data_IF_735998025985
#
_entry.id   IF_735998025985
#
_cell.length_a   1.000
_cell.length_b   1.000
_cell.length_c   1.000
_cell.angle_alpha   90.00
_cell.angle_beta   90.00
_cell.angle_gamma   90.00
#
_symmetry.space_group_name_H-M   'P 1'
#
loop_
_entity.id
_entity.type
_entity.pdbx_description
1 polymer ?
#
# COMPACT_ATOMS: atom_id res chain seq x y z
N UNK A 1 -9.75 -9.00 -17.26
CA UNK A 1 -10.88 -9.26 -16.29
C UNK A 1 -11.15 -10.18 -15.21
N UNK A 2 -9.93 -11.46 -15.55
CA UNK A 2 -9.92 -12.62 -14.01
C UNK A 2 -9.64 -11.35 -12.50
N UNK A 3 -8.99 -10.47 -12.98
CA UNK A 3 -8.84 -10.22 -11.07
C UNK A 3 -10.34 -10.10 -9.80
N UNK A 4 -11.37 -9.38 -11.29
CA UNK A 4 -12.24 -8.83 -10.23
C UNK A 4 -12.85 -10.26 -9.76
N UNK A 5 -12.55 -11.56 -9.90
CA UNK A 5 -13.27 -12.67 -9.26
C UNK A 5 -12.61 -13.29 -8.35
N UNK A 6 -11.45 -13.04 -8.44
CA UNK A 6 -10.29 -14.21 -7.83
C UNK A 6 -9.80 -13.60 -6.02
N UNK A 7 -10.48 -12.52 -5.61
CA UNK A 7 -10.10 -12.38 -4.17
C UNK A 7 -11.31 -12.90 -2.94
N UNK A 8 -11.80 -13.91 -3.98
CA UNK A 8 -12.98 -14.58 -2.84
C UNK A 8 -12.30 -16.29 -2.50
N UNK A 9 -10.80 -16.46 -3.51
CA UNK A 9 -10.66 -17.98 -3.42
C UNK A 9 -9.17 -18.46 -2.34
N UNK A 10 -8.83 -16.81 -2.62
CA UNK A 10 -7.32 -17.10 -1.41
C UNK A 10 -7.47 -16.94 0.15
N UNK A 11 -9.27 -17.22 0.61
CA UNK A 11 -8.81 -17.45 2.01
C UNK A 11 -8.71 -18.75 2.24
N UNK A 12 -7.71 -19.15 3.22
CA UNK A 12 -7.41 -19.84 3.89
C UNK A 12 -8.73 -20.42 5.31
N UNK A 13 -8.89 -21.67 5.07
CA UNK A 13 -9.81 -22.68 6.26
C UNK A 13 -9.23 -21.77 7.07
N UNK A 14 -10.76 -22.05 8.25
CA UNK A 14 -10.10 -21.65 9.80
C UNK A 14 -9.11 -22.96 10.64
N UNK A 15 -8.17 -22.49 11.04
CA UNK A 15 -7.42 -23.77 11.50
C UNK A 15 -6.17 -23.64 10.75
N UNK A 16 -5.92 -23.73 9.69
CA UNK A 16 -4.73 -23.92 8.91
C UNK A 16 -3.91 -22.89 8.95
N UNK A 17 -2.55 -23.02 9.01
CA UNK A 17 -1.64 -21.61 9.20
C UNK A 17 -1.51 -20.89 7.98
N UNK A 18 -1.90 -19.52 8.44
CA UNK A 18 -1.49 -18.31 7.95
C UNK A 18 -0.76 -18.37 6.64
N UNK A 19 -0.72 -17.95 5.39
CA UNK A 19 0.03 -18.41 4.60
C UNK A 19 -0.42 -16.49 3.77
N UNK A 20 -1.24 -15.83 3.92
CA UNK A 20 -1.37 -14.75 3.26
C UNK A 20 -2.01 -13.84 4.16
N UNK A 21 -1.85 -12.05 3.63
CA UNK A 21 -2.12 -11.04 4.44
C UNK A 21 -3.53 -11.49 4.87
N UNK A 22 -4.52 -12.16 4.02
CA UNK A 22 -6.10 -11.75 4.28
C UNK A 22 -6.33 -12.75 4.87
N UNK A 23 -5.28 -13.79 5.69
CA UNK A 23 -5.63 -14.36 6.89
C UNK A 23 -5.60 -13.78 8.06
N UNK A 24 -5.00 -12.13 8.13
CA UNK A 24 -5.29 -11.02 9.10
C UNK A 24 -6.45 -10.83 9.65
N UNK A 25 -6.89 -10.46 10.70
CA UNK A 25 -8.50 -10.31 10.98
C UNK A 25 -8.54 -8.54 10.71
N UNK A 26 -7.28 -7.94 10.43
CA UNK A 26 -7.68 -6.57 10.31
C UNK A 26 -8.76 -6.25 8.53
N UNK A 27 -7.65 -6.88 7.79
CA UNK A 27 -8.46 -7.31 6.18
C UNK A 27 -9.82 -7.68 6.30
N UNK A 28 -10.12 -8.89 7.17
CA UNK A 28 -11.19 -9.80 6.70
C UNK A 28 -11.91 -8.77 7.30
N UNK A 29 -12.41 -7.59 7.97
CA UNK A 29 -13.07 -7.14 8.25
C UNK A 29 -13.06 -5.82 7.99
N UNK A 30 -12.18 -5.49 7.43
CA UNK A 30 -12.15 -3.84 6.98
C UNK A 30 -13.13 -3.38 6.05
N UNK A 31 -14.06 -2.52 6.33
CA UNK A 31 -15.28 -2.07 6.07
C UNK A 31 -14.89 -0.77 5.01
N UNK A 32 -14.31 -0.31 4.79
CA UNK A 32 -13.67 0.76 4.37
C UNK A 32 -14.66 2.08 4.75
N UNK A 33 -15.79 1.65 5.47
CA UNK A 33 -16.41 2.91 5.62
C UNK A 33 -16.66 3.25 7.32
N UNK A 34 -16.94 4.08 8.48
CA UNK A 34 -17.70 3.80 9.83
C UNK A 34 -18.53 3.25 9.66
N UNK A 35 -19.33 2.94 9.15
CA UNK A 35 -20.77 2.06 8.47
C UNK A 35 -20.25 0.70 9.32
N UNK A 36 -20.81 0.04 10.80
CA UNK A 36 -20.51 -1.06 10.90
C UNK A 36 -21.27 -2.15 10.34
N UNK A 37 -22.52 -1.43 9.24
CA UNK A 37 -23.22 -2.37 9.07
C UNK A 37 -22.50 -2.87 7.86
N UNK A 38 -21.78 -2.48 7.11
CA UNK A 38 -21.16 -2.61 5.79
C UNK A 38 -20.59 -3.65 5.78
N UNK A 39 -21.01 -4.67 4.71
CA UNK A 39 -19.98 -6.03 4.35
C UNK A 39 -18.36 -5.92 4.13
N UNK A 40 -17.67 -6.88 4.41
CA UNK A 40 -16.03 -6.48 4.48
C UNK A 40 -16.05 -5.43 3.10
N UNK A 41 -14.83 -4.92 2.93
CA UNK A 41 -14.60 -4.18 1.49
C UNK A 41 -14.52 -5.05 0.40
N UNK A 42 -13.22 -6.19 0.87
CA UNK A 42 -13.09 -6.88 -0.11
C UNK A 42 -14.12 -8.24 -0.63
N UNK A 43 -15.21 -7.93 0.35
CA UNK A 43 -16.26 -9.20 -0.15
C UNK A 43 -16.86 -8.16 -1.56
N UNK A 44 -16.95 -7.08 -1.76
CA UNK A 44 -17.46 -6.40 -3.40
C UNK A 44 -16.96 -7.06 -4.13
N UNK A 45 -17.91 -7.22 -5.69
CA UNK A 45 -17.32 -7.51 -6.80
C UNK A 45 -16.88 -6.19 -7.14
N UNK A 46 -15.38 -6.20 -7.41
CA UNK A 46 -14.63 -4.94 -8.24
C UNK A 46 -13.77 -3.86 -6.96
N UNK A 47 -13.88 -4.80 -6.02
CA UNK A 47 -13.02 -4.09 -4.93
C UNK A 47 -11.76 -4.87 -4.80
N UNK A 48 -10.84 -4.10 -4.98
CA UNK A 48 -8.95 -4.17 -5.04
C UNK A 48 -8.45 -3.46 -3.98
N UNK A 49 -7.63 -4.24 -3.92
CA UNK A 49 -6.78 -3.79 -2.68
C UNK A 49 -5.01 -3.78 -3.54
N UNK A 50 -4.74 -2.54 -2.56
CA UNK A 50 -3.54 -1.90 -2.95
C UNK A 50 -2.70 -1.79 -2.11
N UNK A 51 -1.21 -2.09 -2.85
CA UNK A 51 -0.38 -1.92 -1.55
C UNK A 51 0.36 -0.93 -2.46
N UNK A 52 1.39 0.21 -1.60
CA UNK A 52 2.64 1.30 -2.22
C UNK A 52 3.89 0.11 -2.10
N UNK A 53 4.62 0.38 -2.65
CA UNK A 53 6.06 0.29 -2.36
C UNK A 53 7.15 1.52 -2.85
N UNK A 54 7.71 1.86 -2.06
CA UNK A 54 8.48 3.03 -2.30
C UNK A 54 9.66 2.54 -1.43
N UNK A 55 11.38 2.56 -2.36
CA UNK A 55 12.14 2.34 -1.85
C UNK A 55 13.79 2.78 -2.89
N UNK A 56 14.33 3.31 -1.96
CA UNK A 56 15.76 3.71 -3.43
C UNK A 56 16.82 3.08 -3.10
N UNK A 57 16.99 2.27 -4.22
CA UNK A 57 18.44 1.30 -4.50
C UNK A 57 19.18 1.80 -5.84
N UNK A 58 20.66 1.46 -5.25
CA UNK A 58 21.44 1.58 -6.39
C UNK A 58 21.32 1.12 -7.09
N UNK A 59 20.88 1.41 -8.44
CA UNK A 59 20.79 1.13 -9.94
C UNK A 59 21.87 0.16 -10.67
N UNK A 60 23.41 -0.02 -9.87
CA UNK A 60 24.63 -0.29 -10.49
C UNK A 60 25.53 -1.10 -9.63
N UNK A 61 24.58 -1.45 -8.58
CA UNK A 61 24.89 -2.66 -7.61
C UNK A 61 26.53 -2.21 -6.66
N UNK A 62 27.10 -1.22 -6.97
CA UNK A 62 28.71 -1.40 -6.25
C UNK A 62 29.43 -0.10 -6.51
N UNK A 63 28.88 0.73 -8.01
CA UNK A 63 29.82 1.96 -7.95
C UNK A 63 28.66 3.61 -8.06
N UNK A 64 28.72 4.50 -7.04
CA UNK A 64 28.59 5.73 -7.06
C UNK A 64 27.74 5.95 -6.39
N UNK A 65 26.98 6.94 -5.54
CA UNK A 65 26.37 7.63 -4.61
C UNK A 65 25.74 8.06 -5.81
N UNK A 66 25.53 8.38 -7.10
CA UNK A 66 25.22 9.11 -7.88
C UNK A 66 24.32 8.79 -8.99
N UNK A 67 23.72 7.45 -8.63
CA UNK A 67 22.56 6.44 -9.22
C UNK A 67 21.39 6.00 -8.24
N UNK A 68 21.64 6.43 -7.13
CA UNK A 68 20.09 5.76 -6.72
C UNK A 68 18.82 6.39 -7.34
N UNK A 69 17.74 5.39 -7.65
CA UNK A 69 16.63 5.66 -7.99
C UNK A 69 15.88 4.73 -7.14
N UNK A 70 13.80 5.69 -6.93
CA UNK A 70 13.60 5.23 -6.12
C UNK A 70 11.82 4.92 -6.45
N UNK A 71 11.59 3.83 -7.00
CA UNK A 71 10.22 3.76 -7.83
C UNK A 71 9.14 3.94 -6.67
N UNK A 72 8.16 4.37 -7.01
CA UNK A 72 7.25 4.13 -6.73
C UNK A 72 6.13 3.51 -7.56
N UNK A 73 5.57 2.10 -6.71
CA UNK A 73 4.99 0.60 -7.23
C UNK A 73 3.38 0.95 -6.12
N UNK A 74 2.73 0.58 -7.33
CA UNK A 74 1.40 -0.47 -6.67
C UNK A 74 1.12 -1.55 -6.90
N UNK A 75 1.07 -2.86 -6.14
CA UNK A 75 0.69 -3.94 -6.21
C UNK A 75 -0.32 -4.22 -6.13
N UNK A 76 -0.91 -4.82 -6.83
CA UNK A 76 -2.49 -5.31 -6.71
C UNK A 76 -2.87 -6.95 -5.82
N UNK A 77 -3.18 -6.75 -4.44
CA UNK A 77 -2.74 -7.62 -3.11
C UNK A 77 -4.00 -8.73 -3.71
N UNK A 78 -4.91 -8.38 -5.04
CA UNK A 78 -6.10 -9.52 -4.95
C UNK A 78 -5.47 -10.64 -6.11
N UNK A 79 -4.38 -10.74 -6.53
CA UNK A 79 -3.42 -11.36 -7.01
C UNK A 79 -3.27 -12.84 -5.95
N UNK A 80 -3.12 -13.71 -6.76
CA UNK A 80 -1.92 -15.19 -5.63
C UNK A 80 -0.75 -14.64 -5.34
N UNK A 81 -0.06 -14.79 -4.27
CA UNK A 81 1.29 -14.64 -3.48
C UNK A 81 2.07 -14.06 -4.65
N UNK A 82 2.14 -15.80 -5.50
CA UNK A 82 3.51 -15.58 -6.66
C UNK A 82 3.12 -14.67 -8.08
N UNK A 83 1.66 -13.99 -7.87
CA UNK A 83 1.80 -13.26 -8.94
C UNK A 83 2.05 -11.93 -8.44
N UNK A 84 1.98 -11.56 -7.56
CA UNK A 84 1.79 -9.86 -7.37
C UNK A 84 3.13 -9.34 -7.82
N UNK A 85 4.32 -9.85 -7.53
CA UNK A 85 5.21 -8.94 -7.51
C UNK A 85 6.02 -9.52 -9.26
N UNK A 86 5.33 -10.24 -10.18
CA UNK A 86 5.75 -10.18 -11.09
C UNK A 86 5.80 -8.73 -12.46
N UNK A 87 6.78 -8.61 -13.08
CA UNK A 87 6.44 -7.41 -13.66
C UNK A 87 5.37 -7.15 -14.54
N UNK A 88 4.70 -7.98 -14.87
CA UNK A 88 3.43 -7.48 -15.62
C UNK A 88 2.38 -7.42 -14.48
N UNK A 89 2.40 -7.30 -13.43
CA UNK A 89 1.40 -7.08 -12.34
C UNK A 89 1.96 -5.99 -11.75
N UNK A 90 3.35 -5.59 -11.57
CA UNK A 90 3.76 -4.57 -10.96
C UNK A 90 3.16 -2.96 -11.57
N UNK A 91 2.23 -1.68 -11.18
CA UNK A 91 2.19 -0.92 -11.95
C UNK A 91 3.11 0.60 -11.41
N UNK A 92 3.86 0.96 -12.32
CA UNK A 92 5.26 1.97 -11.80
C UNK A 92 4.41 3.44 -11.70
N UNK A 93 3.84 3.80 -10.58
CA UNK A 93 3.29 5.18 -10.55
C UNK A 93 4.66 5.89 -10.51
N UNK A 94 5.51 6.07 -10.65
CA UNK A 94 6.61 7.22 -10.50
C UNK A 94 8.10 6.29 -10.70
N UNK A 95 9.08 7.72 -11.10
CA UNK A 95 10.15 6.95 -10.56
C UNK A 95 10.95 8.39 -10.08
N UNK A 96 11.56 7.75 -8.67
CA UNK A 96 12.02 9.19 -8.07
C UNK A 96 13.64 9.43 -8.65
N UNK A 97 13.93 10.52 -9.35
CA UNK A 97 15.47 10.72 -9.63
C UNK A 97 16.36 10.28 -8.57
N UNK A 98 17.15 9.56 -8.61
CA UNK A 98 19.13 10.02 -7.87
C UNK A 98 19.52 11.17 -8.37
N UNK A 99 20.64 11.47 -7.66
CA UNK A 99 21.20 10.69 -6.59
C UNK A 99 21.02 11.11 -5.37
N UNK A 100 20.28 12.55 -5.37
CA UNK A 100 19.66 12.95 -3.96
C UNK A 100 18.64 12.68 -3.53
N UNK A 101 18.28 12.28 -2.20
CA UNK A 101 16.83 11.82 -1.39
C UNK A 101 15.66 13.52 -1.87
N UNK A 102 15.03 12.86 -2.16
CA UNK A 102 13.55 14.14 -2.63
C UNK A 102 13.80 15.14 -1.12
N UNK A 103 13.57 16.28 -1.11
CA UNK A 103 13.00 16.99 -0.25
C UNK A 103 11.72 16.50 -0.09
N UNK A 104 10.92 16.88 1.09
CA UNK A 104 9.58 16.09 1.76
C UNK A 104 8.52 16.71 0.85
N UNK A 105 8.81 18.27 0.63
CA UNK A 105 7.91 18.88 -0.47
C UNK A 105 8.30 18.28 -1.97
N UNK A 106 8.91 18.01 -2.58
CA UNK A 106 8.97 17.13 -4.08
C UNK A 106 8.39 15.76 -3.83
N UNK A 107 8.54 15.16 -2.69
CA UNK A 107 8.43 13.78 -2.60
C UNK A 107 6.49 14.50 -2.06
N UNK A 108 6.16 14.77 -1.94
CA UNK A 108 4.73 16.10 -1.64
C UNK A 108 3.98 15.75 -2.68
N UNK A 109 4.78 16.57 -4.08
CA UNK A 109 4.03 16.98 -5.10
C UNK A 109 3.91 15.72 -5.99
N UNK A 110 4.71 14.64 -5.78
CA UNK A 110 4.71 12.89 -6.57
C UNK A 110 3.24 12.26 -6.31
N UNK A 111 3.64 12.08 -4.78
CA UNK A 111 2.38 11.74 -4.33
C UNK A 111 0.71 12.13 -3.98
N UNK A 112 0.93 13.50 -4.29
CA UNK A 112 -0.63 14.47 -4.23
C UNK A 112 -1.12 14.02 -5.54
N UNK A 113 -0.65 13.90 -6.71
CA UNK A 113 -1.20 13.49 -7.91
C UNK A 113 -1.73 12.05 -7.74
N UNK A 114 -0.77 10.98 -7.06
CA UNK A 114 -1.27 9.32 -7.19
C UNK A 114 -2.65 9.47 -6.26
N UNK A 115 -2.65 10.35 -5.24
CA UNK A 115 -3.56 10.23 -3.77
C UNK A 115 -4.57 10.98 -4.81
N UNK A 116 -4.48 11.31 -5.24
CA UNK A 116 -5.80 12.33 -6.39
C UNK A 116 -6.48 11.28 -7.00
N UNK A 117 -5.88 10.34 -7.35
CA UNK A 117 -6.24 9.10 -8.39
C UNK A 117 -6.69 8.22 -7.22
N UNK A 118 -6.01 7.44 -6.29
CA UNK A 118 -6.51 6.74 -5.36
C UNK A 118 -7.56 7.26 -4.55
N UNK A 119 -7.75 8.55 -4.58
CA UNK A 119 -8.73 8.89 -3.79
C UNK A 119 -10.80 8.38 -4.51
N UNK A 120 -10.15 9.10 -5.98
CA UNK A 120 -10.98 8.61 -7.08
C UNK A 120 -11.06 7.30 -7.27
N UNK A 121 -10.85 6.68 -7.17
CA UNK A 121 -10.48 5.09 -7.12
C UNK A 121 -11.28 4.56 -6.03
N UNK A 122 -11.03 5.27 -5.20
CA UNK A 122 -11.89 4.71 -3.47
C UNK A 122 -13.22 5.55 -3.35
N UNK A 123 -13.68 6.06 -4.37
CA UNK A 123 -15.24 6.28 -4.40
C UNK A 123 -15.83 5.44 -4.69
N UNK A 124 -15.08 5.34 -6.21
CA UNK A 124 -15.56 4.03 -7.58
C UNK A 124 -15.30 4.56 -8.15
N UNK A 125 -15.09 3.88 -9.53
CA UNK A 125 -14.66 4.37 -11.24
C UNK A 125 -15.52 3.78 -11.97
N UNK A 126 -16.31 4.06 -12.84
CA UNK A 126 -17.10 2.91 -13.75
C UNK A 126 -16.28 3.19 -14.90
N UNK A 127 -15.32 2.09 -15.20
CA UNK A 127 -15.21 2.16 -16.51
C UNK A 127 -15.84 1.37 -17.91
N UNK A 128 -16.02 1.90 -18.79
CA UNK A 128 -17.33 2.05 -20.11
C UNK A 128 -16.57 0.98 -20.93
N UNK A 129 -17.44 0.13 -21.27
CA UNK A 129 -17.73 -1.40 -21.80
C UNK A 129 -16.70 -1.49 -22.74
N UNK A 130 -16.15 -2.42 -22.62
CA UNK A 130 -15.05 -2.84 -23.28
C UNK A 130 -15.57 -4.69 -24.30
N UNK A 131 -14.80 -4.84 -25.93
CA UNK A 131 -15.36 -5.86 -25.93
C UNK A 131 -15.64 -7.06 -25.50
N UNK A 132 -14.62 -7.40 -23.93
CA UNK A 132 -14.85 -8.65 -23.31
C UNK A 132 -15.58 -7.92 -21.84
N UNK A 133 -16.29 -7.04 -21.82
CA UNK A 133 -17.11 -6.33 -20.70
C UNK A 133 -18.31 -5.57 -21.07
N UNK A 134 -19.23 -5.87 -22.13
CA UNK A 134 -20.18 -5.21 -22.46
C UNK A 134 -20.96 -3.90 -21.51
N UNK A 135 -21.38 -4.61 -20.41
CA UNK A 135 -21.44 -4.31 -19.37
C UNK A 135 -21.03 -2.42 -18.43
N UNK A 136 -19.39 -2.34 -19.05
CA UNK A 136 -18.15 -1.64 -18.66
C UNK A 136 -18.03 -2.53 -17.19
N UNK A 137 -17.44 -1.88 -16.47
CA UNK A 137 -17.30 -2.63 -14.75
C UNK A 137 -17.13 -1.45 -13.88
N UNK A 138 -17.41 -1.41 -12.86
CA UNK A 138 -17.55 -0.72 -11.39
C UNK A 138 -16.11 -1.08 -10.59
N UNK A 139 -15.42 -0.29 -10.44
CA UNK A 139 -13.85 -0.73 -9.60
C UNK A 139 -13.97 0.38 -8.43
N UNK A 140 -13.92 -0.17 -7.15
CA UNK A 140 -12.99 0.56 -5.82
C UNK A 140 -12.46 -0.02 -5.42
N UNK A 141 -10.68 1.08 -5.11
CA UNK A 141 -9.40 0.65 -5.06
C UNK A 141 -9.35 0.87 -3.60
N UNK A 142 -9.01 0.40 -2.59
CA UNK A 142 -8.68 0.79 -1.03
C UNK A 142 -6.66 0.76 -0.96
N UNK A 143 -6.10 1.20 -0.46
CA UNK A 143 -4.74 1.05 0.03
C UNK A 143 -4.73 0.64 1.44
N UNK A 144 -4.22 -0.83 0.93
CA UNK A 144 -4.17 -1.55 2.25
C UNK A 144 -3.03 -1.16 3.30
N UNK A 145 -1.65 -1.07 2.46
CA UNK A 145 -0.99 -1.27 3.04
C UNK A 145 0.39 -0.24 2.29
N UNK A 146 1.70 0.05 3.26
CA UNK A 146 2.80 1.01 2.55
C UNK A 146 4.02 0.28 3.14
N UNK A 147 4.70 -0.97 1.86
CA UNK A 147 5.56 -1.67 2.08
C UNK A 147 6.99 -0.88 1.93
N UNK A 148 7.58 -0.23 3.13
CA UNK A 148 8.75 0.78 2.26
C UNK A 148 9.45 0.82 3.85
N UNK A 149 10.50 1.09 3.65
CA UNK A 149 11.77 1.19 5.04
C UNK A 149 11.37 2.47 5.43
N UNK A 150 11.81 2.82 7.01
CA UNK A 150 11.23 3.63 8.05
C UNK A 150 11.65 4.79 7.72
N UNK A 151 12.21 5.68 6.97
CA UNK A 151 13.11 6.41 6.53
C UNK A 151 11.83 7.01 5.67
N UNK A 152 11.72 6.27 4.36
CA UNK A 152 10.41 6.55 3.50
C UNK A 152 9.45 6.39 4.05
N UNK A 153 8.59 5.57 5.19
CA UNK A 153 7.81 5.60 5.69
C UNK A 153 6.91 6.98 6.52
N UNK A 154 8.38 7.29 6.94
CA UNK A 154 7.90 8.77 7.56
C UNK A 154 7.73 10.12 6.79
N UNK A 155 8.74 9.69 5.74
CA UNK A 155 8.24 10.54 4.35
C UNK A 155 6.78 10.40 3.98
N UNK A 156 6.66 9.67 3.76
CA UNK A 156 5.03 8.74 3.34
C UNK A 156 4.23 9.43 3.79
N UNK A 157 4.13 9.32 5.32
CA UNK A 157 3.05 9.33 6.35
C UNK A 157 2.74 10.59 7.05
N UNK A 158 3.93 11.55 6.89
CA UNK A 158 3.90 12.93 7.37
C UNK A 158 4.62 12.84 8.71
N UNK A 159 5.02 11.99 9.33
CA UNK A 159 5.54 11.48 10.82
C UNK A 159 7.13 12.17 10.93
N UNK A 160 7.05 12.55 11.94
CA UNK A 160 8.70 13.11 12.51
C UNK A 160 9.61 12.21 12.40
N UNK A 161 10.51 12.75 11.44
CA UNK A 161 12.05 12.56 11.24
C UNK A 161 12.80 12.28 12.63
N UNK A 162 13.81 11.47 12.19
CA UNK A 162 14.94 10.76 13.76
C UNK A 162 15.19 11.60 14.42
N UNK A 163 15.08 12.93 14.52
CA UNK A 163 15.37 14.00 15.08
C UNK A 163 14.05 14.14 16.64
N UNK A 164 13.00 13.57 16.45
CA UNK A 164 11.89 13.37 16.92
C UNK A 164 11.87 13.27 18.38
N UNK A 165 11.24 13.59 19.55
CA UNK A 165 11.31 12.79 20.99
C UNK A 165 10.53 11.90 21.00
N UNK A 166 9.37 11.30 19.85
CA UNK A 166 8.57 10.57 19.57
C UNK A 166 9.07 9.75 18.16
N UNK A 167 9.39 8.26 17.99
CA UNK A 167 10.07 7.88 17.26
C UNK A 167 9.80 6.47 16.42
N UNK A 168 8.07 6.07 16.73
CA UNK A 168 7.08 5.05 16.37
C UNK A 168 6.00 5.69 16.27
N UNK A 169 5.08 5.08 14.84
CA UNK A 169 4.94 5.36 14.13
C UNK A 169 3.36 5.30 14.87
N UNK A 170 3.20 4.09 15.62
CA UNK A 170 1.49 3.73 16.37
C UNK A 170 1.68 3.78 17.50
N UNK A 171 3.11 4.51 18.17
CA UNK A 171 2.79 4.76 20.06
C UNK A 171 3.27 5.85 20.28
N UNK A 172 3.39 6.42 21.17
CA UNK A 172 3.33 7.37 21.95
C UNK A 172 4.29 7.81 22.88
N UNK A 173 5.36 7.04 23.02
CA UNK A 173 6.39 6.04 23.52
C UNK A 173 7.67 7.72 22.97
N UNK A 174 8.49 8.20 24.42
CA UNK A 174 9.20 8.87 24.53
C UNK A 174 10.58 8.12 24.22
N UNK A 175 11.29 9.36 23.52
CA UNK A 175 12.50 8.23 23.50
C UNK A 175 13.60 8.01 24.79
N UNK A 176 13.42 8.80 25.38
CA UNK A 176 13.96 8.43 26.75
C UNK A 176 13.17 7.34 27.88
N UNK A 177 12.12 6.75 27.30
CA UNK A 177 11.40 5.48 27.46
C UNK A 177 11.62 4.68 27.12
N UNK A 178 12.56 4.47 25.51
CA UNK A 178 12.75 3.52 24.54
C UNK A 178 12.84 2.33 25.05
N UNK A 179 13.16 1.52 26.45
CA UNK A 179 13.36 0.39 27.10
C UNK A 179 11.78 0.30 27.81
N UNK A 180 11.28 1.02 28.24
CA UNK A 180 9.89 0.99 28.53
C UNK A 180 8.46 0.42 28.08
N UNK A 181 8.42 -0.55 27.29
CA UNK A 181 7.67 -1.86 26.33
C UNK A 181 6.65 -1.97 27.01
N UNK A 182 5.87 -0.98 27.74
CA UNK A 182 4.82 -1.68 28.47
C UNK A 182 3.73 -1.69 27.62
N UNK A 183 2.29 -2.28 28.21
CA UNK A 183 0.68 -2.30 27.65
C UNK A 183 0.58 -0.73 27.73
N UNK A 184 0.53 -0.10 28.48
CA UNK A 184 0.31 1.08 28.70
C UNK A 184 0.08 2.44 27.68
N UNK A 185 1.35 2.22 26.43
CA UNK A 185 1.56 3.40 25.58
C UNK A 185 0.95 2.68 24.53
N UNK A 186 -0.15 1.50 24.38
CA UNK A 186 -0.68 1.54 23.04
C UNK A 186 -1.93 2.11 22.73
#
# INVERSE_FOLDING_TARGET
MQILHQHQQYQTPKGSPKCDIWDGMVWRRFTGTKHIHNPPFMSVPGALALTIYVEWFNAHGKSTWLTRIGPIMLICLNLPPSERLKTENVYVAGIIPGPKDLTLLQLNYLLMRLIKELKELWQGYHFSPTSTGPSGSSIRAAMDMAIVDVVAMRKLTGFISNSGNHFCNFCTIHKAQIEEIGPQFH
#
